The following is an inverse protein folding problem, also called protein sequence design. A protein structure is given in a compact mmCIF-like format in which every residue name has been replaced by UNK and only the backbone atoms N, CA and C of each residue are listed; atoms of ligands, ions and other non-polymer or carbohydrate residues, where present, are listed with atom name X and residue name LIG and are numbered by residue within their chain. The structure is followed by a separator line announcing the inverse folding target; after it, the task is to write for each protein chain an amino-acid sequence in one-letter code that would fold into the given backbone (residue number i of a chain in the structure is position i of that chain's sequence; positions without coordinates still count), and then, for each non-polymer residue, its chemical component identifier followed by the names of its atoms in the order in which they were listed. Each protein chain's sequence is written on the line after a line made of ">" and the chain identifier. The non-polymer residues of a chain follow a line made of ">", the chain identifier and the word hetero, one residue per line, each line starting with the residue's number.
data_IF_451866790022
#
_entry.id   IF_451866790022
#
_cell.length_a   1.000
_cell.length_b   1.000
_cell.length_c   1.000
_cell.angle_alpha   90.00
_cell.angle_beta   90.00
_cell.angle_gamma   90.00
#
_symmetry.space_group_name_H-M   'P 1'
#
loop_
_entity.id
_entity.type
_entity.pdbx_description
1 polymer ?
#
# COMPACT_ATOMS: atom_id res chain seq x y z
N UNK A 1 14.40 -5.39 0.64
CA UNK A 1 13.24 -4.30 -0.08
C UNK A 1 13.72 -2.84 0.40
N UNK A 2 12.96 -1.88 -0.15
CA UNK A 2 13.00 -0.79 0.64
C UNK A 2 11.48 -0.22 0.95
N UNK A 3 10.79 -1.28 0.80
CA UNK A 3 9.44 -1.01 1.29
C UNK A 3 8.37 0.25 0.54
N UNK A 4 9.01 0.80 -0.46
CA UNK A 4 8.42 2.20 -1.00
C UNK A 4 7.01 1.98 -1.52
N UNK A 5 5.71 1.96 -0.75
CA UNK A 5 4.47 2.67 -1.62
C UNK A 5 4.19 3.88 -1.23
N UNK A 6 3.91 4.59 -2.46
CA UNK A 6 2.99 5.80 -2.21
C UNK A 6 1.78 5.52 -2.95
N UNK A 7 1.16 6.63 -2.23
CA UNK A 7 -0.27 6.85 -2.44
C UNK A 7 -0.49 8.63 -3.01
N UNK A 8 -1.45 8.80 -4.53
CA UNK A 8 -2.01 10.08 -4.94
C UNK A 8 -3.34 10.23 -4.22
N UNK A 9 -3.43 11.56 -4.21
CA UNK A 9 -5.13 11.57 -3.48
C UNK A 9 -5.68 13.13 -4.85
N UNK A 10 -5.18 13.19 -6.02
CA UNK A 10 -4.99 14.50 -7.08
C UNK A 10 -4.93 13.64 -8.57
N UNK A 11 -4.89 12.61 -8.66
CA UNK A 11 -5.04 11.77 -9.88
C UNK A 11 -3.51 11.47 -10.58
N UNK A 12 -2.56 11.60 -9.65
CA UNK A 12 -1.09 10.88 -9.29
C UNK A 12 -0.29 12.69 -9.86
N UNK A 13 -0.86 13.80 -9.18
CA UNK A 13 -0.42 15.18 -9.86
C UNK A 13 1.08 15.14 -8.74
N UNK A 14 0.53 14.78 -7.12
CA UNK A 14 1.65 14.68 -5.91
C UNK A 14 1.49 13.31 -5.71
N UNK A 15 2.36 13.22 -5.08
CA UNK A 15 2.56 11.72 -3.85
C UNK A 15 3.49 11.97 -2.67
N UNK A 16 2.26 11.06 -2.00
CA UNK A 16 2.99 10.58 -0.28
C UNK A 16 3.31 9.47 -0.01
N UNK A 17 4.28 9.14 0.41
CA UNK A 17 4.83 8.07 0.94
C UNK A 17 3.95 7.39 1.84
N UNK A 18 3.81 5.95 1.84
CA UNK A 18 2.80 5.14 3.12
C UNK A 18 4.23 5.14 4.28
N UNK A 19 3.93 5.70 5.37
CA UNK A 19 5.60 5.37 6.13
C UNK A 19 5.17 3.92 7.07
N UNK A 20 4.02 4.29 7.14
CA UNK A 20 3.62 2.38 7.68
C UNK A 20 4.56 1.23 7.39
N UNK A 21 4.75 0.99 5.95
CA UNK A 21 5.14 0.04 5.08
C UNK A 21 7.01 0.06 5.01
N UNK A 22 7.44 1.43 5.27
CA UNK A 22 8.76 1.17 5.14
C UNK A 22 9.48 0.56 5.75
N UNK A 23 9.08 -0.47 6.82
CA UNK A 23 10.01 -0.81 7.90
C UNK A 23 9.27 -2.18 7.12
N UNK A 24 8.70 -2.97 5.97
CA UNK A 24 8.45 -3.87 5.96
C UNK A 24 9.49 -3.90 4.64
N UNK A 25 11.00 -5.52 5.34
CA UNK A 25 12.01 -5.14 4.23
C UNK A 25 11.77 -5.96 2.87
N UNK A 26 10.89 -5.59 2.21
CA UNK A 26 9.95 -6.53 0.83
C UNK A 26 10.37 -5.83 -0.23
N UNK A 27 10.41 -5.85 -1.25
CA UNK A 27 10.20 -5.26 -2.66
C UNK A 27 8.83 -5.40 -2.68
N UNK A 28 8.10 -4.70 -3.14
CA UNK A 28 5.99 -4.64 -3.57
C UNK A 28 6.59 -4.65 -4.83
N UNK A 29 5.70 -5.62 -5.85
CA UNK A 29 5.59 -6.18 -6.90
C UNK A 29 4.33 -6.03 -7.84
N UNK A 30 3.19 -6.35 -6.47
CA UNK A 30 1.53 -6.01 -7.24
C UNK A 30 0.83 -5.54 -6.59
N UNK A 31 0.30 -4.42 -6.61
CA UNK A 31 -1.02 -4.05 -6.44
C UNK A 31 -2.59 -4.67 -6.81
N UNK A 32 -3.58 -5.00 -6.16
CA UNK A 32 -5.01 -5.66 -7.10
C UNK A 32 -5.80 -4.84 -5.85
N UNK A 33 -6.82 -4.08 -6.70
CA UNK A 33 -7.64 -3.77 -5.82
C UNK A 33 -9.31 -4.58 -6.54
N UNK A 34 -10.03 -5.51 -5.59
CA UNK A 34 -10.91 -6.14 -5.43
C UNK A 34 -12.42 -5.36 -6.19
N UNK A 35 -12.12 -4.08 -5.16
CA UNK A 35 -13.20 -2.99 -4.98
C UNK A 35 -12.56 -2.17 -3.98
N UNK A 36 -13.29 -1.07 -4.01
CA UNK A 36 -12.73 0.32 -3.59
C UNK A 36 -12.36 0.07 -1.74
N UNK A 37 -12.75 -0.71 -1.09
CA UNK A 37 -12.01 -0.93 0.29
C UNK A 37 -11.66 -1.98 0.43
N UNK A 38 -11.37 -3.31 -0.54
CA UNK A 38 -10.62 -4.51 -0.26
C UNK A 38 -9.33 -4.35 -1.78
N UNK A 39 -7.90 -4.09 -0.96
CA UNK A 39 -7.17 -3.82 -1.41
C UNK A 39 -6.05 -5.03 -1.07
N UNK A 40 -5.13 -5.56 -2.09
CA UNK A 40 -3.51 -6.17 -1.25
C UNK A 40 -2.26 -5.61 -2.51
N UNK A 41 -1.47 -5.83 -1.22
CA UNK A 41 0.16 -5.74 -2.09
C UNK A 41 0.83 -7.17 -1.79
N UNK A 42 1.45 -7.24 -2.82
CA UNK A 42 2.21 -8.46 -2.83
C UNK A 42 3.76 -8.44 -2.95
N UNK A 43 4.41 -8.93 -2.15
CA UNK A 43 6.11 -8.61 -2.13
C UNK A 43 6.88 -9.70 -2.21
N UNK A 44 7.52 -10.04 -2.33
CA UNK A 44 8.92 -10.96 -2.17
C UNK A 44 8.51 -11.31 -0.44
N UNK A 45 8.97 -13.06 -0.93
CA UNK A 45 9.20 -14.36 0.72
C UNK A 45 7.55 -14.16 1.45
N UNK A 46 6.98 -13.99 0.77
CA UNK A 46 5.64 -14.00 1.21
C UNK A 46 5.00 -13.11 1.62
N UNK A 47 5.24 -12.27 1.31
CA UNK A 47 4.88 -10.48 2.25
C UNK A 47 3.71 -10.09 1.27
N UNK A 48 2.38 -10.00 2.06
CA UNK A 48 1.01 -9.50 1.52
C UNK A 48 0.99 -8.63 2.46
N UNK A 49 0.49 -7.23 2.25
CA UNK A 49 -0.01 -6.19 2.38
C UNK A 49 -1.81 -6.13 2.53
N UNK A 50 -2.44 -5.57 3.51
CA UNK A 50 -4.01 -6.25 2.94
C UNK A 50 -4.24 -4.56 3.16
N UNK A 51 -5.10 -3.77 2.30
CA UNK A 51 -5.72 -2.62 2.78
C UNK A 51 -6.85 -2.31 3.58
N UNK A 52 -6.44 -1.05 4.79
CA UNK A 52 -7.09 -1.13 5.63
C UNK A 52 -8.34 -0.02 5.74
N UNK A 53 -8.55 0.90 4.25
CA UNK A 53 -9.43 1.53 4.47
C UNK A 53 -9.08 3.05 5.53
N UNK A 54 -9.88 4.09 5.06
CA UNK A 54 -10.04 5.18 6.22
C UNK A 54 -10.18 4.44 7.36
N UNK A 55 -9.59 4.13 8.79
CA UNK A 55 -10.80 3.81 10.07
C UNK A 55 -11.76 4.63 10.12
N UNK A 56 -12.47 4.99 10.00
CA UNK A 56 -14.23 5.49 10.56
C UNK A 56 -14.06 5.28 12.02
N UNK A 57 -13.25 5.57 12.35
CA UNK A 57 -13.23 5.22 13.91
C UNK A 57 -13.20 6.71 14.52
N UNK A 58 -14.80 7.22 14.59
CA UNK A 58 -14.97 8.15 15.95
C UNK A 58 -13.90 8.52 16.92
#
# INVERSE_FOLDING_TARGET
>A
GSGNLLVSFDDGQTWQKDRAVEEVPANLYRIVFLDADHGFVLGDRGVLLRYQGSDSTT
#
